data_IF_573393912675
#
_entry.id   IF_573393912675
#
_cell.length_a   1.000
_cell.length_b   1.000
_cell.length_c   1.000
_cell.angle_alpha   90.00
_cell.angle_beta   90.00
_cell.angle_gamma   90.00
#
_symmetry.space_group_name_H-M   'P 1'
#
loop_
_entity.id
_entity.type
_entity.pdbx_description
1 polymer ?
#
# COMPACT_ATOMS: atom_id res chain seq x y z
N UNK A 1 -27.46 10.63 -14.28
CA UNK A 1 -26.38 9.15 -14.50
C UNK A 1 -25.43 10.03 -13.43
N UNK A 2 -24.88 9.80 -12.17
CA UNK A 2 -24.06 10.18 -11.46
C UNK A 2 -22.72 9.13 -11.82
N UNK A 3 -21.72 9.81 -12.22
CA UNK A 3 -20.38 8.71 -12.42
C UNK A 3 -19.49 8.92 -11.20
N UNK A 4 -19.30 8.14 -10.71
CA UNK A 4 -18.26 7.78 -9.53
C UNK A 4 -17.01 8.40 -10.56
N UNK A 5 -16.05 9.44 -10.40
CA UNK A 5 -15.00 9.09 -10.69
C UNK A 5 -13.91 9.05 -9.28
N UNK A 6 -13.22 8.12 -9.02
CA UNK A 6 -12.28 8.76 -7.72
C UNK A 6 -10.81 9.11 -8.47
N UNK A 7 -9.91 9.98 -7.92
CA UNK A 7 -8.92 9.81 -8.60
C UNK A 7 -7.86 8.27 -8.31
N UNK A 8 -7.00 8.44 -8.67
CA UNK A 8 -5.68 7.13 -8.06
C UNK A 8 -5.56 7.70 -6.50
N UNK A 9 -5.32 8.15 -6.23
CA UNK A 9 -5.05 8.72 -4.78
C UNK A 9 -5.71 8.28 -3.95
N UNK A 10 -7.87 8.72 -4.23
CA UNK A 10 -8.75 8.01 -3.75
C UNK A 10 -9.25 6.21 -3.45
N UNK A 11 -8.91 6.16 -4.65
CA UNK A 11 -8.27 4.36 -4.80
C UNK A 11 -7.36 3.67 -4.67
N UNK A 12 -6.17 4.76 -4.28
CA UNK A 12 -5.02 3.52 -3.30
C UNK A 12 -5.12 3.95 -1.72
N UNK A 13 -5.96 4.99 -1.32
CA UNK A 13 -6.09 4.82 -0.18
C UNK A 13 -7.70 4.26 0.56
N UNK A 14 -8.50 4.06 -0.63
CA UNK A 14 -9.70 3.14 0.08
C UNK A 14 -8.82 1.54 0.06
N UNK A 15 -8.13 1.29 -1.13
CA UNK A 15 -7.40 -0.31 -1.29
C UNK A 15 -6.31 -0.21 0.40
N UNK A 16 -5.80 0.72 0.78
CA UNK A 16 -5.25 0.52 1.93
C UNK A 16 -5.49 0.58 2.86
N UNK A 17 -6.68 1.10 3.59
CA UNK A 17 -7.41 1.12 4.59
C UNK A 17 -7.88 -0.30 4.60
N UNK A 18 -8.93 -1.07 3.50
CA UNK A 18 -9.65 -1.94 3.44
C UNK A 18 -8.27 -3.15 3.44
N UNK A 19 -7.32 -3.45 3.04
CA UNK A 19 -6.29 -3.90 3.24
C UNK A 19 -5.44 -4.17 4.54
N UNK A 20 -5.33 -3.15 5.44
CA UNK A 20 -4.79 -2.94 6.36
C UNK A 20 -5.55 -1.96 7.41
N UNK A 21 -6.53 -2.45 8.19
CA UNK A 21 -7.41 -1.43 8.53
C UNK A 21 -6.83 -1.33 10.26
N UNK A 22 -5.88 -2.34 10.78
CA UNK A 22 -4.74 -2.60 12.50
C UNK A 22 -3.41 -2.62 11.70
N UNK A 23 -2.94 -1.19 10.56
CA UNK A 23 -1.72 -1.48 10.20
C UNK A 23 -0.98 -2.10 9.00
N UNK A 24 -0.13 -1.77 8.87
CA UNK A 24 0.46 -2.22 7.59
C UNK A 24 1.22 -3.85 7.67
N UNK A 25 1.07 -4.79 7.24
CA UNK A 25 1.69 -6.25 7.50
C UNK A 25 2.21 -6.73 6.06
N UNK A 26 3.15 -7.14 5.97
CA UNK A 26 4.16 -7.64 4.85
C UNK A 26 2.96 -8.96 4.18
N UNK A 27 2.88 -8.68 3.12
CA UNK A 27 1.85 -9.34 2.31
C UNK A 27 2.79 -11.02 1.84
N UNK A 28 3.77 -10.83 2.14
CA UNK A 28 4.53 -11.92 1.81
C UNK A 28 5.04 -13.17 2.52
N UNK A 29 5.07 -12.55 4.07
CA UNK A 29 5.29 -12.76 5.44
C UNK A 29 4.23 -12.85 6.74
N UNK A 30 3.17 -11.62 6.55
CA UNK A 30 2.11 -11.39 7.43
C UNK A 30 3.14 -10.84 8.46
N UNK A 31 4.21 -10.33 8.73
CA UNK A 31 5.23 -9.82 9.56
C UNK A 31 4.21 -7.76 9.60
N UNK A 32 4.46 -7.95 10.67
CA UNK A 32 4.40 -6.24 10.91
C UNK A 32 5.35 -5.52 11.02
N UNK A 33 6.05 -6.19 11.12
CA UNK A 33 7.92 -5.55 10.71
C UNK A 33 8.05 -4.43 9.76
N UNK A 34 7.15 -3.41 9.09
CA UNK A 34 7.16 -2.54 7.61
C UNK A 34 7.57 -1.18 7.80
N UNK A 35 8.32 -0.97 7.38
CA UNK A 35 8.85 0.65 7.20
C UNK A 35 8.75 1.12 5.95
N UNK A 36 8.00 2.13 6.23
CA UNK A 36 7.94 3.17 4.71
C UNK A 36 8.96 3.22 4.21
N UNK A 37 9.26 2.72 2.88
CA UNK A 37 10.41 3.30 2.03
C UNK A 37 10.03 3.70 0.88
N UNK A 38 9.83 5.47 1.17
CA UNK A 38 9.45 6.41 0.27
C UNK A 38 7.87 6.18 -0.39
N UNK A 39 7.59 7.15 -1.81
CA UNK A 39 6.56 6.99 -2.64
C UNK A 39 7.37 6.26 -3.96
N UNK A 40 6.52 5.60 -4.72
CA UNK A 40 6.86 5.86 -6.17
C UNK A 40 7.35 6.96 -7.12
N UNK A 41 8.39 6.79 -7.63
CA UNK A 41 8.68 8.02 -8.48
C UNK A 41 7.57 8.04 -9.66
N UNK A 42 6.87 9.25 -9.94
CA UNK A 42 6.20 9.22 -10.77
C UNK A 42 4.43 8.71 -10.34
N UNK A 43 4.32 8.21 -9.35
CA UNK A 43 3.36 7.76 -8.70
C UNK A 43 3.20 7.89 -6.25
N UNK A 44 2.91 9.89 -6.66
CA UNK A 44 3.33 9.63 -5.15
C UNK A 44 2.32 9.83 -4.43
N UNK A 45 1.33 8.67 -5.02
CA UNK A 45 -0.08 8.49 -3.75
C UNK A 45 0.48 7.12 -3.57
N UNK A 46 1.13 6.10 -4.46
CA UNK A 46 1.01 5.14 -4.13
C UNK A 46 2.79 4.78 -3.32
N UNK A 47 2.41 4.30 -1.68
CA UNK A 47 3.34 3.94 -0.72
C UNK A 47 4.53 2.64 -0.85
N UNK A 48 5.56 2.92 -1.16
CA UNK A 48 6.08 1.54 -1.11
C UNK A 48 7.06 1.71 0.77
N UNK A 49 6.77 0.06 0.61
CA UNK A 49 7.34 -0.47 1.74
C UNK A 49 8.47 -1.69 1.99
N UNK A 50 9.01 -1.63 2.97
CA UNK A 50 10.29 -2.59 3.25
C UNK A 50 9.69 -3.71 4.54
N UNK A 51 9.71 -4.93 4.27
CA UNK A 51 9.49 -5.56 5.76
C UNK A 51 10.57 -5.67 6.29
N UNK A 52 10.89 -5.34 7.60
CA UNK A 52 12.00 -5.83 8.20
C UNK A 52 12.48 -7.66 8.56
N UNK A 53 11.32 -8.21 8.42
CA UNK A 53 11.61 -9.50 8.90
C UNK A 53 12.07 -10.62 7.40
N UNK A 54 11.31 -9.97 6.54
CA UNK A 54 12.00 -10.72 4.93
C UNK A 54 12.58 -10.19 4.12
N UNK A 55 12.84 -8.94 4.32
CA UNK A 55 13.76 -7.64 3.48
C UNK A 55 13.00 -7.68 2.32
N UNK A 56 11.21 -8.24 1.80
CA UNK A 56 11.23 -8.28 0.17
C UNK A 56 10.16 -6.25 0.70
N UNK A 57 10.28 -6.01 -0.58
CA UNK A 57 9.53 -4.99 -0.89
C UNK A 57 8.37 -4.92 -1.69
N UNK A 58 7.30 -4.26 -0.95
CA UNK A 58 6.35 -4.03 -1.75
C UNK A 58 5.41 -2.66 -1.24
N UNK A 59 4.08 -2.97 -1.72
CA UNK A 59 3.37 -1.01 -2.00
C UNK A 59 1.81 -1.80 -1.46
N UNK A 60 1.24 -0.57 -1.96
CA UNK A 60 -0.41 -0.63 -1.18
C UNK A 60 -1.10 -1.03 -2.47
N UNK A 61 -0.36 -1.58 -3.57
CA UNK A 61 -0.92 -2.71 -5.04
C UNK A 61 -0.36 -3.84 -4.80
N UNK A 62 0.57 -4.17 -4.62
CA UNK A 62 0.94 -5.90 -4.81
C UNK A 62 -0.09 -6.70 -4.09
N UNK A 63 0.29 -7.41 -5.13
CA UNK A 63 -0.95 -8.70 -4.89
C UNK A 63 -2.64 -7.62 -5.06
N UNK A 64 -2.85 -7.07 -5.51
CA UNK A 64 -3.98 -6.86 -6.70
C UNK A 64 -4.14 -7.02 -7.52
#
# INVERSE_FOLDING_TARGET
>A
MLTLKLSDYEIVELIRRHRWPDGVKCPYCGSPKVCKNGKAPRRPYLQRYICRNCGKQFNDLTGT
#
